data_IF_600408292330
#
_entry.id   IF_600408292330
#
_cell.length_a   1.000
_cell.length_b   1.000
_cell.length_c   1.000
_cell.angle_alpha   90.00
_cell.angle_beta   90.00
_cell.angle_gamma   90.00
#
_symmetry.space_group_name_H-M   'P 1'
#
loop_
_entity.id
_entity.type
_entity.pdbx_description
1 polymer ?
#
# COMPACT_ATOMS: atom_id res chain seq x y z
N UNK A 1 9.17 -12.76 14.95
CA UNK A 1 8.54 -11.71 14.29
C UNK A 1 9.46 -12.31 12.89
N UNK A 2 8.26 -11.77 11.50
CA UNK A 2 8.55 -12.05 10.17
C UNK A 2 9.88 -11.13 9.41
N UNK A 3 9.67 -9.85 9.44
CA UNK A 3 10.42 -8.82 9.36
C UNK A 3 11.22 -7.70 10.36
N UNK A 4 12.24 -7.74 10.13
CA UNK A 4 12.95 -6.65 11.65
C UNK A 4 14.15 -5.87 10.48
N UNK A 5 13.69 -4.18 10.93
CA UNK A 5 14.63 -3.70 10.40
C UNK A 5 15.14 -2.54 11.47
N UNK A 6 16.41 -2.62 11.45
CA UNK A 6 17.51 -1.21 12.64
C UNK A 6 18.27 -0.54 11.56
N UNK A 7 17.46 0.53 12.26
CA UNK A 7 18.56 2.20 11.19
C UNK A 7 18.83 1.69 10.05
N UNK A 8 18.02 0.88 8.86
CA UNK A 8 18.55 0.43 7.79
C UNK A 8 18.77 1.54 6.54
N UNK A 9 19.93 2.26 6.29
CA UNK A 9 20.71 3.16 5.57
C UNK A 9 20.79 2.70 3.98
N UNK A 10 20.12 3.09 3.33
CA UNK A 10 21.06 2.90 1.98
C UNK A 10 21.22 4.43 1.10
N UNK A 11 22.46 4.51 0.58
CA UNK A 11 23.08 5.59 -0.18
C UNK A 11 23.55 5.06 -1.62
N UNK A 12 23.27 5.93 -2.35
CA UNK A 12 23.63 5.95 -4.19
C UNK A 12 24.27 7.25 -4.54
N UNK A 13 25.90 6.78 -4.10
CA UNK A 13 26.53 8.35 -4.48
C UNK A 13 26.06 8.91 -3.83
N UNK A 14 25.63 10.21 -3.88
CA UNK A 14 25.51 11.45 -2.81
C UNK A 14 23.79 11.52 -2.37
N UNK A 15 23.07 10.51 -3.30
CA UNK A 15 21.40 10.37 -2.67
C UNK A 15 21.23 9.24 -1.15
N UNK A 16 20.72 9.52 -0.65
CA UNK A 16 20.54 8.72 0.36
C UNK A 16 18.79 8.33 0.27
N UNK A 17 18.55 7.58 -0.50
CA UNK A 17 17.77 6.69 -0.11
C UNK A 17 16.69 6.44 0.58
N UNK A 18 17.15 5.83 1.59
CA UNK A 18 17.19 5.32 3.21
C UNK A 18 18.08 6.36 3.83
N UNK A 19 17.22 6.19 5.22
CA UNK A 19 17.49 7.38 6.03
C UNK A 19 17.91 6.71 7.38
N UNK A 20 18.52 5.92 8.04
CA UNK A 20 17.96 5.19 9.17
C UNK A 20 16.09 4.62 10.07
N UNK A 21 16.04 4.23 8.64
CA UNK A 21 14.99 3.35 8.96
C UNK A 21 14.48 2.39 10.11
N UNK A 22 13.47 2.06 10.85
CA UNK A 22 13.85 0.52 11.75
C UNK A 22 11.63 1.03 12.23
N UNK A 23 11.66 -0.49 11.35
CA UNK A 23 10.22 -1.14 11.94
C UNK A 23 10.28 -2.61 11.77
N UNK A 24 9.19 -3.07 12.14
CA UNK A 24 9.08 -4.57 12.49
C UNK A 24 7.77 -4.47 11.34
N UNK A 25 7.95 -6.55 11.33
CA UNK A 25 6.45 -6.98 10.82
C UNK A 25 5.81 -8.30 11.55
N UNK A 26 4.96 -8.21 11.84
CA UNK A 26 4.53 -9.86 12.68
C UNK A 26 4.11 -10.67 11.94
N UNK A 27 4.17 -11.99 12.36
CA UNK A 27 3.56 -12.99 11.95
C UNK A 27 2.11 -12.84 11.25
N UNK A 28 1.67 -13.49 10.22
CA UNK A 28 0.26 -13.25 9.71
C UNK A 28 -0.23 -11.62 9.48
N UNK A 29 0.52 -10.67 9.15
CA UNK A 29 0.48 -9.31 9.77
C UNK A 29 0.23 -9.07 7.79
N UNK A 30 -0.42 -8.44 7.41
CA UNK A 30 -0.34 -7.52 6.02
C UNK A 30 -0.25 -6.05 6.22
N UNK A 31 1.04 -5.95 6.29
CA UNK A 31 1.89 -4.38 6.33
C UNK A 31 1.84 -3.94 4.66
N UNK A 32 1.08 -2.56 5.14
CA UNK A 32 1.45 -1.57 3.92
C UNK A 32 2.56 -0.56 4.31
N UNK A 33 3.19 -0.67 3.19
CA UNK A 33 4.31 0.76 2.73
C UNK A 33 4.36 1.59 1.91
N UNK A 34 3.77 2.69 2.10
CA UNK A 34 2.98 3.91 1.23
C UNK A 34 3.72 4.81 1.24
N UNK A 35 3.99 5.35 0.43
CA UNK A 35 4.47 6.37 0.34
C UNK A 35 4.64 7.04 -1.42
N UNK A 36 4.88 8.30 -1.75
CA UNK A 36 5.09 9.04 -3.08
C UNK A 36 6.23 8.08 -3.92
N UNK A 37 6.14 7.95 -4.91
CA UNK A 37 7.75 7.41 -6.06
C UNK A 37 9.08 8.14 -5.54
N UNK A 38 9.85 6.95 -5.53
CA UNK A 38 11.46 8.00 -5.06
C UNK A 38 11.62 8.61 -3.12
N UNK A 39 10.16 7.80 -2.58
CA UNK A 39 10.47 8.01 -1.34
C UNK A 39 11.05 7.08 -0.46
N UNK A 40 11.43 5.47 -1.11
CA UNK A 40 12.68 4.80 -0.54
C UNK A 40 11.44 3.03 -0.18
N UNK A 41 10.29 2.86 -1.03
CA UNK A 41 9.60 1.93 -0.63
C UNK A 41 10.42 0.56 -1.38
N UNK A 42 10.47 0.84 -2.96
CA UNK A 42 11.37 -0.23 -3.55
C UNK A 42 12.93 -0.67 -3.33
N UNK A 43 13.34 0.34 -2.75
CA UNK A 43 15.12 0.46 -2.30
C UNK A 43 14.67 -0.91 -0.88
N UNK A 44 13.91 -0.43 0.00
CA UNK A 44 13.35 -1.30 1.10
C UNK A 44 13.10 -2.88 0.67
N UNK A 45 12.27 -2.99 -0.06
CA UNK A 45 11.77 -4.50 -0.90
C UNK A 45 13.27 -5.07 -1.36
N UNK A 46 14.11 -4.42 -2.34
CA UNK A 46 15.05 -4.73 -2.59
C UNK A 46 16.22 -5.29 -1.62
N UNK A 47 16.44 -4.66 -0.80
CA UNK A 47 17.46 -4.82 0.32
C UNK A 47 16.41 -6.06 1.27
N UNK A 48 15.12 -5.74 1.31
CA UNK A 48 14.69 -7.24 2.02
C UNK A 48 14.47 -8.38 1.34
N UNK A 49 14.60 -8.05 0.24
CA UNK A 49 15.07 -9.58 -0.77
C UNK A 49 16.41 -10.12 -0.64
N UNK A 50 17.28 -9.36 -0.36
CA UNK A 50 18.81 -9.56 -0.92
C UNK A 50 19.37 -9.42 -2.09
N UNK A 51 18.20 -8.31 -2.94
CA UNK A 51 18.71 -8.57 -3.78
C UNK A 51 19.73 -7.29 -4.32
N UNK A 52 19.92 -6.21 -3.42
CA UNK A 52 20.93 -5.18 -3.24
C UNK A 52 21.47 -4.91 -1.46
N UNK A 53 22.00 -4.58 -1.22
CA UNK A 53 23.03 -4.73 -0.28
C UNK A 53 22.39 -3.31 0.13
N UNK A 54 22.30 -2.91 1.66
CA UNK A 54 22.22 -2.18 2.50
C UNK A 54 23.70 -1.07 2.69
N UNK A 55 23.55 -0.34 2.50
CA UNK A 55 24.86 0.73 3.49
C UNK A 55 25.05 0.80 4.83
N UNK A 56 24.41 0.75 5.50
CA UNK A 56 24.35 0.28 7.06
C UNK A 56 23.12 -0.11 7.72
N UNK A 57 23.22 -0.44 9.00
CA UNK A 57 21.79 -1.24 9.90
C UNK A 57 22.00 -2.27 9.15
N UNK A 58 20.63 -2.90 9.86
CA UNK A 58 20.31 -4.24 10.19
C UNK A 58 19.26 -4.59 9.47
N UNK A 59 18.50 -5.90 8.55
CA UNK A 59 17.86 -6.13 7.98
C UNK A 59 17.53 -7.66 8.19
N UNK A 60 16.51 -8.62 9.07
CA UNK A 60 16.62 -9.86 9.37
C UNK A 60 14.93 -10.37 8.72
N UNK A 61 14.84 -11.53 8.09
CA UNK A 61 13.70 -12.13 7.68
C UNK A 61 13.68 -13.37 8.29
N UNK A 62 12.27 -13.99 9.27
CA UNK A 62 12.27 -15.02 9.59
C UNK A 62 13.45 -15.08 10.47
N UNK A 63 14.35 -14.31 11.24
CA UNK A 63 15.44 -14.15 11.99
C UNK A 63 16.68 -14.44 11.66
N UNK A 64 16.59 -14.68 10.19
CA UNK A 64 17.77 -14.86 9.18
C UNK A 64 18.72 -12.91 8.76
N UNK A 65 19.35 -12.89 8.77
CA UNK A 65 20.40 -11.71 8.39
C UNK A 65 20.05 -11.32 6.81
N UNK A 66 20.03 -10.95 5.92
CA UNK A 66 19.73 -10.01 4.92
C UNK A 66 21.37 -10.85 4.30
N UNK A 67 22.29 -10.25 4.76
CA UNK A 67 23.42 -9.25 3.90
C UNK A 67 24.54 -11.11 4.13
N UNK A 68 24.39 -11.72 5.40
CA UNK A 68 25.14 -12.71 5.53
C UNK A 68 24.35 -14.36 5.12
N UNK A 69 23.28 -14.10 5.29
CA UNK A 69 22.41 -15.08 5.30
C UNK A 69 21.18 -15.19 4.08
N UNK A 70 21.73 -14.57 3.23
CA UNK A 70 20.91 -14.71 2.07
C UNK A 70 20.31 -15.43 1.41
N UNK A 71 21.26 -16.59 1.21
CA UNK A 71 20.29 -17.64 0.96
C UNK A 71 19.07 -18.25 1.59
N UNK A 72 19.30 -18.63 3.15
CA UNK A 72 18.50 -19.14 4.13
C UNK A 72 17.09 -18.04 3.81
N UNK A 73 17.26 -16.31 3.65
CA UNK A 73 16.37 -15.44 3.27
C UNK A 73 15.61 -15.61 2.49
N UNK A 74 16.31 -15.97 0.90
CA UNK A 74 15.25 -16.68 0.00
C UNK A 74 14.30 -17.34 0.12
N UNK A 75 14.53 -18.56 0.57
CA UNK A 75 14.15 -19.83 1.07
C UNK A 75 12.87 -19.96 1.81
N UNK A 76 12.68 -18.10 2.61
CA UNK A 76 11.21 -17.87 3.24
C UNK A 76 10.84 -16.58 2.92
N UNK A 77 10.99 -16.22 1.28
CA UNK A 77 10.47 -14.93 1.35
C UNK A 77 9.86 -15.74 -0.40
N UNK A 78 8.49 -14.82 -0.05
CA UNK A 78 8.13 -14.66 -1.96
C UNK A 78 8.68 -13.61 -2.53
N UNK A 79 8.78 -13.04 -3.62
CA UNK A 79 8.88 -11.73 -4.13
C UNK A 79 8.37 -11.32 -5.28
N UNK A 80 7.45 -10.48 -5.85
CA UNK A 80 6.69 -9.92 -6.78
C UNK A 80 7.51 -8.19 -7.22
N UNK A 81 8.33 -8.37 -8.08
CA UNK A 81 8.77 -6.74 -8.15
C UNK A 81 7.75 -6.42 -8.87
N UNK A 82 7.54 -4.88 -8.99
CA UNK A 82 7.00 -3.74 -9.78
C UNK A 82 6.65 -4.38 -11.28
N UNK A 83 8.39 -4.25 -11.69
CA UNK A 83 8.43 -5.06 -13.18
C UNK A 83 8.49 -6.58 -13.10
N UNK A 84 7.72 -7.47 -13.29
CA UNK A 84 7.60 -8.70 -12.83
C UNK A 84 8.36 -9.04 -14.59
N UNK A 85 9.63 -9.67 -14.26
CA UNK A 85 9.91 -10.12 -15.72
C UNK A 85 10.09 -11.55 -15.94
N UNK A 86 9.17 -11.76 -16.79
CA UNK A 86 8.36 -13.01 -17.33
C UNK A 86 8.89 -13.20 -18.16
N UNK A 87 8.87 -14.46 -18.69
CA UNK A 87 9.58 -14.96 -19.97
C UNK A 87 8.93 -15.12 -20.75
N UNK A 88 8.10 -14.09 -21.15
CA UNK A 88 6.98 -14.18 -22.54
C UNK A 88 6.58 -15.07 -23.83
N UNK A 89 8.33 -16.00 -23.94
CA UNK A 89 7.66 -16.57 -24.70
C UNK A 89 7.13 -18.34 -24.18
N UNK A 90 7.26 -18.75 -22.70
CA UNK A 90 7.03 -19.71 -22.49
C UNK A 90 5.38 -19.65 -21.65
N UNK A 91 5.48 -21.21 -22.13
CA UNK A 91 3.73 -21.11 -21.79
C UNK A 91 3.69 -21.20 -19.98
N UNK A 92 2.38 -20.71 -19.84
CA UNK A 92 2.37 -20.15 -18.14
C UNK A 92 3.00 -21.38 -17.43
N UNK A 93 1.91 -22.89 -17.46
CA UNK A 93 2.87 -23.43 -17.02
C UNK A 93 4.12 -24.25 -17.17
N UNK A 94 4.50 -24.23 -18.53
CA UNK A 94 6.03 -24.41 -18.20
C UNK A 94 6.84 -23.49 -17.64
N UNK A 95 6.62 -22.36 -17.92
CA UNK A 95 7.27 -20.91 -16.86
C UNK A 95 6.86 -21.53 -15.16
N UNK A 96 6.17 -22.07 -14.59
CA UNK A 96 5.75 -22.24 -13.51
C UNK A 96 6.75 -23.53 -12.82
N UNK A 97 6.55 -23.98 -13.78
CA UNK A 97 7.32 -25.49 -13.63
C UNK A 97 9.12 -25.33 -13.67
N UNK A 98 9.47 -24.46 -14.30
CA UNK A 98 10.85 -24.31 -14.56
C UNK A 98 11.41 -23.56 -13.42
N UNK A 99 10.61 -22.22 -12.90
CA UNK A 99 10.08 -22.13 -11.73
C UNK A 99 10.76 -22.83 -10.43
N UNK A 100 9.95 -23.93 -10.11
CA UNK A 100 9.62 -24.77 -9.23
C UNK A 100 10.99 -25.74 -9.27
N UNK A 101 11.45 -26.07 -10.20
CA UNK A 101 12.93 -26.64 -10.46
C UNK A 101 14.04 -26.28 -10.14
N UNK A 102 13.69 -24.61 -10.52
CA UNK A 102 15.10 -23.63 -9.57
C UNK A 102 15.01 -23.67 -8.19
N UNK A 103 13.86 -23.17 -7.74
CA UNK A 103 13.30 -23.76 -6.20
C UNK A 103 13.64 -24.68 -5.41
N UNK A 104 14.30 -25.94 -6.15
CA UNK A 104 14.25 -27.34 -5.80
C UNK A 104 13.22 -28.29 -5.11
N UNK A 105 12.07 -27.97 -5.67
CA UNK A 105 10.74 -28.39 -5.31
C UNK A 105 10.64 -30.03 -5.89
N UNK A 106 11.19 -30.46 -7.02
CA UNK A 106 11.73 -31.83 -7.15
C UNK A 106 10.31 -32.26 -7.26
N UNK A 107 10.00 -33.62 -6.64
CA UNK A 107 8.81 -34.57 -6.68
C UNK A 107 7.95 -33.71 -6.59
N UNK A 108 7.20 -32.82 -5.89
CA UNK A 108 6.67 -31.72 -5.30
C UNK A 108 6.12 -30.87 -6.20
N UNK A 109 6.99 -30.13 -7.47
CA UNK A 109 6.91 -29.64 -8.74
C UNK A 109 5.80 -29.66 -9.01
N UNK A 110 5.02 -30.49 -9.77
CA UNK A 110 4.21 -30.54 -10.85
C UNK A 110 2.80 -30.47 -9.53
N UNK A 111 2.29 -30.75 -8.29
CA UNK A 111 1.34 -30.93 -7.79
C UNK A 111 1.38 -29.12 -7.29
N UNK A 112 2.31 -28.86 -7.02
CA UNK A 112 2.76 -27.48 -6.27
C UNK A 112 2.15 -26.22 -7.37
N UNK A 113 2.65 -26.63 -8.15
CA UNK A 113 2.61 -25.59 -9.82
C UNK A 113 1.08 -25.65 -9.91
N UNK A 114 0.05 -26.64 -10.23
CA UNK A 114 -1.49 -27.20 -10.50
C UNK A 114 -2.11 -26.42 -9.29
N UNK A 115 -1.88 -26.52 -7.77
CA UNK A 115 -2.38 -25.78 -6.97
C UNK A 115 -2.33 -24.81 -7.08
N UNK A 116 -1.20 -23.72 -7.75
CA UNK A 116 -0.60 -22.35 -7.54
C UNK A 116 -1.44 -22.06 -8.59
N UNK A 117 -1.85 -22.72 -9.25
CA UNK A 117 -2.45 -22.33 -10.99
C UNK A 117 -4.09 -22.05 -10.80
N UNK A 118 -4.56 -22.70 -10.02
CA UNK A 118 -5.59 -22.80 -9.21
C UNK A 118 -5.84 -21.41 -8.65
N UNK A 119 -5.40 -21.60 -7.49
CA UNK A 119 -5.16 -20.48 -6.69
C UNK A 119 -5.37 -19.23 -6.90
N UNK A 120 -4.32 -18.64 -7.66
CA UNK A 120 -4.56 -17.54 -8.73
C UNK A 120 -5.06 -17.70 -9.92
N UNK A 121 -6.47 -18.31 -10.19
CA UNK A 121 -6.97 -18.17 -10.84
C UNK A 121 -6.83 -18.36 -12.53
N UNK A 122 -5.04 -19.08 -12.91
CA UNK A 122 -5.07 -19.03 -13.86
C UNK A 122 -5.09 -20.41 -14.85
N UNK A 123 -6.35 -21.31 -14.04
CA UNK A 123 -6.38 -22.80 -14.95
C UNK A 123 -7.29 -21.95 -16.22
N UNK A 124 -7.54 -21.17 -16.55
CA UNK A 124 -7.54 -21.02 -18.16
C UNK A 124 -6.74 -20.58 -19.27
N UNK A 125 -5.75 -20.26 -18.43
CA UNK A 125 -5.03 -19.19 -19.29
C UNK A 125 -3.30 -20.52 -19.21
N UNK A 126 -3.56 -21.58 -18.65
CA UNK A 126 -2.19 -22.49 -18.24
C UNK A 126 -1.90 -22.93 -19.48
N UNK A 127 -2.23 -22.80 -20.40
CA UNK A 127 -2.04 -23.33 -21.73
C UNK A 127 -1.40 -22.13 -22.82
N UNK A 128 -1.60 -20.80 -22.41
CA UNK A 128 -1.13 -20.00 -23.39
C UNK A 128 0.30 -19.54 -22.79
N UNK A 129 0.81 -18.49 -23.99
CA UNK A 129 1.92 -17.90 -23.81
C UNK A 129 1.97 -16.06 -22.89
N UNK A 130 3.07 -16.82 -21.90
CA UNK A 130 2.71 -15.84 -20.99
C UNK A 130 2.55 -14.26 -21.80
N UNK A 131 3.34 -14.16 -23.24
CA UNK A 131 3.58 -12.67 -23.60
C UNK A 131 1.84 -12.09 -24.35
N UNK A 132 1.30 -13.47 -24.28
CA UNK A 132 -0.32 -13.45 -25.05
C UNK A 132 -1.52 -13.00 -24.07
N UNK A 133 -0.86 -12.79 -22.65
CA UNK A 133 -1.37 -12.46 -20.89
C UNK A 133 -1.67 -10.84 -20.88
N UNK A 134 -3.56 -10.28 -20.78
CA UNK A 134 -3.37 -9.40 -19.64
C UNK A 134 -2.18 -9.36 -18.60
N UNK A 135 -2.01 -7.55 -18.71
CA UNK A 135 -1.12 -6.99 -17.29
C UNK A 135 -1.75 -8.18 -15.49
N UNK A 136 -2.44 -8.10 -15.75
CA UNK A 136 -3.60 -8.89 -14.54
C UNK A 136 -3.05 -10.26 -14.83
N UNK A 137 -2.94 -10.83 -15.54
CA UNK A 137 -2.73 -12.01 -16.17
C UNK A 137 -1.16 -12.49 -15.72
N UNK A 138 -0.49 -11.61 -16.02
CA UNK A 138 0.75 -11.82 -15.98
C UNK A 138 1.19 -11.13 -14.12
N UNK A 139 0.46 -10.55 -14.14
CA UNK A 139 0.81 -10.43 -12.03
C UNK A 139 0.14 -11.54 -11.45
N UNK A 140 -0.97 -12.35 -12.26
CA UNK A 140 -1.30 -13.47 -11.38
C UNK A 140 0.22 -14.69 -11.41
N UNK A 141 0.53 -14.30 -12.48
CA UNK A 141 1.68 -15.74 -13.14
C UNK A 141 2.99 -15.35 -11.68
N UNK A 142 3.08 -13.98 -11.64
CA UNK A 142 4.51 -13.78 -10.48
C UNK A 142 4.13 -13.85 -9.10
N UNK A 143 3.10 -13.73 -8.95
CA UNK A 143 2.03 -13.82 -7.61
C UNK A 143 2.33 -15.72 -7.67
N UNK A 144 1.78 -16.72 -8.58
CA UNK A 144 1.69 -17.91 -8.58
C UNK A 144 3.68 -17.97 -8.28
N UNK A 145 4.14 -17.40 -9.94
CA UNK A 145 5.85 -17.94 -9.24
C UNK A 145 6.20 -17.34 -7.39
N UNK A 146 6.11 -16.30 -6.64
CA UNK A 146 6.58 -15.42 -6.01
C UNK A 146 6.09 -17.27 -4.47
N UNK A 147 4.49 -17.70 -4.87
CA UNK A 147 4.67 -18.49 -3.38
C UNK A 147 4.79 -20.21 -4.22
N UNK A 148 5.17 -20.45 -5.11
CA UNK A 148 5.75 -21.18 -5.26
C UNK A 148 6.01 -22.54 -4.06
N UNK A 149 7.50 -22.09 -3.93
CA UNK A 149 7.81 -22.73 -2.44
C UNK A 149 7.61 -22.44 -1.32
N UNK A 150 6.23 -21.94 -0.68
CA UNK A 150 5.35 -21.99 0.34
C UNK A 150 5.86 -20.97 0.72
N UNK A 151 6.58 -20.13 0.93
CA UNK A 151 7.04 -18.89 1.61
C UNK A 151 6.37 -17.98 3.18
N UNK A 152 7.04 -17.73 3.65
CA UNK A 152 6.12 -17.11 5.16
C UNK A 152 5.93 -15.78 5.04
N UNK A 153 6.85 -15.25 4.07
CA UNK A 153 6.72 -13.62 4.04
C UNK A 153 6.73 -13.93 2.58
N UNK A 154 5.99 -12.68 1.92
CA UNK A 154 5.22 -12.40 0.95
C UNK A 154 5.74 -11.26 0.85
N UNK A 155 6.59 -10.66 -0.30
CA UNK A 155 6.73 -9.01 -0.34
C UNK A 155 6.89 -8.56 -1.85
N UNK A 156 5.22 -7.89 -2.17
CA UNK A 156 5.38 -7.36 -3.12
C UNK A 156 5.18 -5.96 -3.54
N UNK A 157 5.97 -5.54 -4.52
CA UNK A 157 5.98 -4.19 -4.84
C UNK A 157 5.37 -3.66 -5.93
N UNK A 158 4.65 -2.78 -5.32
CA UNK A 158 3.40 -2.28 -6.44
C UNK A 158 2.45 -3.28 -7.09
N UNK A 159 1.86 -4.09 -6.28
CA UNK A 159 1.36 -5.50 -6.66
C UNK A 159 0.26 -5.43 -7.84
N UNK A 160 -0.27 -3.95 -8.08
CA UNK A 160 -1.52 -3.37 -8.58
C UNK A 160 -1.67 -2.22 -9.46
N UNK A 161 -0.14 -2.20 -9.71
CA UNK A 161 0.15 -1.01 -10.45
C UNK A 161 -0.28 -1.19 -12.29
N UNK A 162 -0.87 -0.33 -12.40
CA UNK A 162 -1.76 -0.17 -14.34
C UNK A 162 -2.24 -1.48 -14.50
N UNK A 163 -3.37 -1.57 -13.41
CA UNK A 163 -4.36 -3.01 -13.55
C UNK A 163 -5.78 -2.45 -13.91
N UNK A 164 -6.72 -2.58 -14.61
CA UNK A 164 -7.78 -1.64 -14.25
C UNK A 164 -8.65 -2.04 -13.44
N UNK A 165 -9.49 -0.95 -12.95
CA UNK A 165 -10.26 -1.79 -11.87
C UNK A 165 -10.95 -3.22 -11.29
N UNK A 166 -11.62 -3.55 -12.53
CA UNK A 166 -11.78 -5.21 -11.53
C UNK A 166 -10.71 -5.93 -11.74
N UNK A 167 -9.43 -5.72 -12.62
CA UNK A 167 -8.25 -6.85 -11.83
C UNK A 167 -7.77 -5.93 -10.42
N UNK A 168 -7.57 -4.97 -10.06
CA UNK A 168 -7.19 -4.85 -9.13
C UNK A 168 -7.97 -4.94 -8.15
N UNK A 169 -9.16 -5.42 -8.25
CA UNK A 169 -10.07 -5.57 -7.04
C UNK A 169 -9.95 -7.30 -6.51
N UNK A 170 -9.92 -8.02 -7.70
CA UNK A 170 -9.22 -9.57 -8.01
C UNK A 170 -8.24 -9.75 -7.13
N UNK A 171 -7.05 -9.00 -7.36
CA UNK A 171 -5.44 -8.88 -7.27
C UNK A 171 -6.09 -8.81 -5.11
N UNK A 172 -6.72 -7.84 -5.04
CA UNK A 172 -6.80 -7.30 -3.76
C UNK A 172 -7.25 -8.51 -2.72
N UNK A 173 -8.60 -8.63 -3.18
CA UNK A 173 -8.71 -9.80 -2.66
C UNK A 173 -7.89 -11.15 -2.65
N UNK A 174 -6.88 -12.00 -4.03
CA UNK A 174 -6.23 -12.74 -3.56
C UNK A 174 -5.34 -12.55 -2.54
N UNK A 175 -4.44 -11.09 -2.48
CA UNK A 175 -3.40 -10.81 -1.73
C UNK A 175 -4.08 -10.66 -0.20
N UNK A 176 -5.38 -10.47 0.55
CA UNK A 176 -5.93 -10.63 1.42
C UNK A 176 -6.11 -12.52 1.93
N UNK A 177 -6.54 -13.10 1.09
CA UNK A 177 -6.18 -14.52 1.54
C UNK A 177 -5.10 -15.04 1.48
N UNK A 178 -3.81 -14.76 0.53
CA UNK A 178 -2.54 -15.45 1.20
C UNK A 178 -2.40 -14.29 2.76
N UNK A 179 -2.73 -13.54 2.76
CA UNK A 179 -2.37 -12.67 3.93
C UNK A 179 -2.77 -13.33 5.34
N UNK A 180 -3.69 -14.30 4.92
CA UNK A 180 -4.38 -15.00 6.41
C UNK A 180 -3.58 -16.11 6.77
N UNK A 181 -2.29 -16.84 6.04
CA UNK A 181 -1.78 -17.61 6.30
C UNK A 181 -0.05 -17.56 6.56
N UNK A 182 0.27 -15.95 6.12
CA UNK A 182 1.54 -15.54 5.44
C UNK A 182 1.47 -14.30 5.62
N UNK A 183 3.14 -13.22 6.40
CA UNK A 183 2.90 -11.93 6.87
C UNK A 183 3.19 -11.58 5.20
N UNK A 184 2.55 -10.57 5.24
CA UNK A 184 2.90 -9.58 3.83
C UNK A 184 3.03 -8.39 3.66
N UNK A 185 4.17 -8.05 3.03
CA UNK A 185 4.81 -6.61 2.93
C UNK A 185 4.35 -6.12 1.65
N UNK A 186 3.76 -4.95 1.46
CA UNK A 186 3.37 -4.58 0.04
C UNK A 186 3.87 -2.71 0.20
N UNK A 187 4.36 -2.92 -1.03
CA UNK A 187 4.56 -1.30 -0.96
C UNK A 187 3.20 -1.06 -2.36
N UNK A 188 2.73 0.30 -1.96
CA UNK A 188 1.77 1.35 -2.79
C UNK A 188 1.95 2.86 -2.48
N UNK A 189 1.28 3.64 -3.60
CA UNK A 189 1.59 4.92 -3.48
C UNK A 189 -0.39 5.25 -3.35
N UNK A 190 -1.16 4.46 -3.25
CA UNK A 190 -2.36 4.22 -3.37
C UNK A 190 -3.36 4.07 -2.26
N UNK A 191 -3.62 5.16 -1.18
CA UNK A 191 -4.41 4.59 0.24
C UNK A 191 -5.27 3.90 0.18
N UNK A 192 -6.24 4.08 -0.71
CA UNK A 192 -7.57 3.25 -0.71
C UNK A 192 -6.75 1.50 -0.96
N UNK A 193 -5.31 0.95 -1.59
CA UNK A 193 -5.04 0.20 -1.52
C UNK A 193 -4.70 -0.48 0.15
N UNK A 194 -4.00 0.33 0.98
CA UNK A 194 -3.39 0.26 2.49
C UNK A 194 -4.86 -0.02 3.38
N UNK A 195 -6.02 1.40 3.07
CA UNK A 195 -7.20 0.67 3.77
C UNK A 195 -8.12 -0.03 3.03
N UNK A 196 -7.79 -0.64 2.13
CA UNK A 196 -8.90 -2.47 2.16
C UNK A 196 -7.85 -3.40 2.00
N UNK A 197 -6.82 -3.31 2.22
CA UNK A 197 -6.05 -4.74 2.94
C UNK A 197 -5.20 -5.15 3.84
N UNK A 198 -4.69 -3.61 4.22
CA UNK A 198 -3.60 -3.77 5.83
C UNK A 198 -4.24 -3.45 6.74
N UNK A 199 -3.45 -4.25 7.67
CA UNK A 199 -4.19 -3.75 8.88
C UNK A 199 -3.19 -2.61 9.69
N UNK A 200 -2.12 -2.19 9.18
CA UNK A 200 -0.94 -1.63 9.64
C UNK A 200 -0.48 -0.79 8.55
N UNK A 201 -0.02 0.69 8.62
CA UNK A 201 0.88 0.85 7.15
C UNK A 201 1.72 2.19 8.13
N UNK A 202 2.93 1.77 7.58
CA UNK A 202 4.06 2.77 7.45
C UNK A 202 4.09 3.41 5.91
N UNK A 203 3.94 5.10 7.04
CA UNK A 203 4.03 5.90 6.02
C UNK A 203 5.87 6.42 5.37
N UNK A 204 6.72 6.37 4.18
CA UNK A 204 7.85 6.94 4.34
C UNK A 204 7.37 8.10 2.81
N UNK A 205 8.64 8.96 4.00
CA UNK A 205 8.94 10.16 2.42
C UNK A 205 10.20 10.45 2.74
N UNK A 206 11.22 10.85 1.75
CA UNK A 206 12.43 11.10 1.35
C UNK A 206 13.22 9.85 1.75
N UNK A 207 12.80 8.75 2.43
CA UNK A 207 14.11 8.01 2.91
C UNK A 207 13.99 7.74 4.45
N UNK A 208 12.98 8.53 4.94
CA UNK A 208 12.53 8.59 6.33
C UNK A 208 11.24 7.99 6.62
N UNK A 209 10.94 6.83 7.45
CA UNK A 209 9.56 6.78 8.23
C UNK A 209 8.88 7.80 8.93
N UNK A 210 7.81 8.50 8.64
CA UNK A 210 6.84 9.19 9.35
C UNK A 210 6.06 8.96 9.56
N UNK A 211 5.36 7.89 9.40
CA UNK A 211 3.94 7.45 10.31
C UNK A 211 4.35 5.59 10.41
N UNK A 212 3.70 4.96 11.18
CA UNK A 212 3.96 3.84 12.09
C UNK A 212 2.64 3.00 12.34
N UNK A 213 1.91 3.07 11.93
CA UNK A 213 0.62 2.87 12.80
C UNK A 213 -0.75 2.06 12.36
N UNK A 214 -1.61 1.32 12.95
CA UNK A 214 -2.95 1.26 12.90
C UNK A 214 -3.33 1.78 11.92
N UNK A 215 -4.26 1.20 10.69
CA UNK A 215 -5.33 1.96 9.88
C UNK A 215 -6.38 3.02 10.90
N UNK A 216 -6.68 1.99 11.55
CA UNK A 216 -7.77 2.56 12.29
C UNK A 216 -7.41 3.72 13.49
N UNK A 217 -6.11 3.92 14.18
CA UNK A 217 -5.62 4.14 14.98
C UNK A 217 -5.39 5.85 13.78
N UNK A 218 -4.84 6.08 12.93
CA UNK A 218 -4.88 7.24 11.92
C UNK A 218 -6.24 7.73 11.63
N UNK A 219 -6.82 6.98 10.61
CA UNK A 219 -8.32 7.47 11.16
C UNK A 219 -9.10 8.32 11.84
N UNK A 220 -8.41 7.68 13.74
CA UNK A 220 -9.27 8.30 14.18
C UNK A 220 -8.34 9.18 15.29
N UNK A 221 -7.18 9.81 14.70
CA UNK A 221 -5.99 10.91 15.02
C UNK A 221 -6.93 12.04 14.28
N UNK A 222 -7.20 11.71 12.96
CA UNK A 222 -7.77 12.86 11.73
C UNK A 222 -9.53 12.82 12.84
N UNK A 223 -10.04 12.29 13.09
CA UNK A 223 -11.09 12.59 13.67
C UNK A 223 -11.22 14.11 14.74
N UNK A 224 -10.14 14.33 14.91
CA UNK A 224 -10.35 15.62 15.89
C UNK A 224 -10.40 16.76 14.96
N UNK A 225 -10.20 17.04 13.60
CA UNK A 225 -10.96 18.47 12.84
C UNK A 225 -11.85 17.72 11.37
N UNK A 226 -13.35 18.16 12.32
CA UNK A 226 -14.21 18.07 10.85
C UNK A 226 -14.06 19.13 10.03
N UNK A 227 -14.04 18.61 8.58
CA UNK A 227 -13.88 19.57 7.32
C UNK A 227 -15.42 19.24 7.26
N UNK A 228 -16.00 20.63 7.11
CA UNK A 228 -17.10 21.18 6.21
C UNK A 228 -17.47 21.61 5.22
N UNK A 229 -17.64 20.95 4.06
CA UNK A 229 -17.94 21.43 2.62
C UNK A 229 -19.35 22.00 2.71
N UNK A 230 -19.15 23.55 2.45
CA UNK A 230 -20.42 24.27 2.42
C UNK A 230 -20.77 24.54 0.99
N UNK A 231 -21.35 24.78 -0.18
CA UNK A 231 -21.71 25.63 -1.36
C UNK A 231 -22.88 26.03 -1.03
N UNK A 232 -22.90 27.61 -1.29
CA UNK A 232 -23.75 28.46 -1.63
C UNK A 232 -23.74 29.05 -2.93
N UNK A 233 -25.50 29.40 -3.36
CA UNK A 233 -25.99 29.95 -4.55
C UNK A 233 -24.99 31.30 -4.60
N UNK A 234 -25.17 31.82 -3.73
CA UNK A 234 -24.39 33.75 -3.94
C UNK A 234 -23.12 33.05 -2.80
N UNK A 235 -21.90 34.12 -3.03
CA UNK A 235 -20.55 34.29 -2.52
C UNK A 235 -21.34 35.19 -1.02
N UNK A 236 -20.69 34.41 0.05
CA UNK A 236 -21.80 34.91 1.54
C UNK A 236 -20.10 35.58 1.96
N UNK A 237 -20.24 36.11 3.55
CA UNK A 237 -19.25 36.72 4.26
C UNK A 237 -18.89 35.72 4.71
N UNK A 238 -17.79 35.24 4.80
CA UNK A 238 -16.45 34.60 5.30
C UNK A 238 -16.59 34.95 7.18
N UNK A 239 -17.05 36.08 7.61
CA UNK A 239 -16.98 36.78 8.70
C UNK A 239 -18.24 35.96 9.50
N UNK A 240 -19.60 35.75 9.19
CA UNK A 240 -20.76 35.31 9.80
C UNK A 240 -20.22 33.72 9.81
N UNK A 241 -19.40 33.04 9.25
CA UNK A 241 -19.44 31.38 9.03
C UNK A 241 -18.50 31.24 10.11
N UNK A 242 -17.55 32.46 10.51
CA UNK A 242 -16.56 32.50 11.70
C UNK A 242 -16.67 32.15 12.94
N UNK A 243 -18.15 33.01 13.22
CA UNK A 243 -18.64 33.48 14.66
C UNK A 243 -19.75 32.34 15.13
N UNK A 244 -19.12 30.89 13.84
CA UNK A 244 -20.24 30.01 14.56
C UNK A 244 -19.49 29.28 15.60
N UNK A 245 -19.86 28.97 16.23
CA UNK A 245 -19.23 28.04 18.08
C UNK A 245 -18.42 27.14 17.41
N UNK A 246 -16.92 26.45 17.22
CA UNK A 246 -16.53 25.23 16.69
C UNK A 246 -15.86 25.23 15.16
N UNK A 247 -16.21 26.65 14.77
CA UNK A 247 -15.61 26.39 13.44
C UNK A 247 -13.94 26.99 13.78
N UNK A 248 -12.49 26.52 12.65
CA UNK A 248 -11.91 27.32 13.56
C UNK A 248 -10.88 27.94 12.62
N UNK A 249 -11.08 27.26 11.17
CA UNK A 249 -10.38 27.94 10.02
C UNK A 249 -11.54 27.80 8.72
N UNK A 250 -11.30 28.74 7.71
CA UNK A 250 -12.43 29.07 6.81
C UNK A 250 -10.95 28.71 5.55
N UNK A 251 -11.42 28.43 4.37
CA UNK A 251 -10.84 28.30 3.01
C UNK A 251 -12.06 28.72 2.45
N UNK A 252 -12.32 29.52 1.45
CA UNK A 252 -13.17 30.10 0.55
C UNK A 252 -11.91 29.65 -0.88
N UNK A 253 -13.08 28.84 -1.42
CA UNK A 253 -13.07 28.74 -3.17
C UNK A 253 -14.42 29.40 -4.25
N UNK A 254 -14.18 30.31 -4.82
CA UNK A 254 -15.63 30.61 -5.11
C UNK A 254 -16.89 30.97 -4.37
N UNK A 255 -17.71 30.37 -4.31
CA UNK A 255 -19.34 29.61 -3.61
C UNK A 255 -19.13 28.64 -2.53
N UNK A 256 -17.81 28.14 -2.77
CA UNK A 256 -17.45 26.72 -1.44
C UNK A 256 -16.88 27.47 -0.51
N UNK A 257 -16.97 26.58 1.04
CA UNK A 257 -16.61 27.30 1.84
C UNK A 257 -15.67 25.86 2.34
N UNK A 258 -14.60 25.92 3.05
CA UNK A 258 -13.99 24.40 3.28
C UNK A 258 -13.76 25.09 4.92
N UNK A 259 -14.73 24.19 5.75
CA UNK A 259 -14.72 24.70 7.21
C UNK A 259 -14.46 23.80 8.33
N UNK A 260 -13.01 24.01 8.90
CA UNK A 260 -12.38 23.35 10.10
C UNK A 260 -13.19 23.55 11.71
N UNK A 261 -13.45 22.75 11.54
CA UNK A 261 -14.34 22.64 12.75
C UNK A 261 -14.05 21.39 13.94
N UNK A 262 -13.92 21.90 15.21
CA UNK A 262 -14.32 21.05 16.55
C UNK A 262 -15.24 20.02 16.58
N UNK A 263 -16.59 20.25 16.44
CA UNK A 263 -17.68 19.89 16.22
C UNK A 263 -18.03 19.96 15.09
N UNK A 264 -19.58 18.92 15.10
CA UNK A 264 -20.44 19.25 13.92
C UNK A 264 -21.35 20.10 13.95
N UNK A 265 -21.29 21.22 12.98
CA UNK A 265 -21.47 22.50 13.23
C UNK A 265 -22.88 22.50 12.05
N UNK A 266 -23.33 21.56 11.56
CA UNK A 266 -23.78 21.38 9.75
C UNK A 266 -25.31 22.00 9.87
N UNK A 267 -25.66 21.67 11.25
CA UNK A 267 -27.13 22.10 12.11
C UNK A 267 -27.24 23.52 12.13
N UNK A 268 -25.63 24.27 12.67
CA UNK A 268 -25.85 25.60 12.97
C UNK A 268 -26.16 26.30 11.61
N UNK A 269 -25.28 25.89 10.67
CA UNK A 269 -24.84 26.72 9.29
C UNK A 269 -26.59 26.15 8.75
N UNK A 270 -27.10 25.51 8.47
CA UNK A 270 -28.26 25.46 8.00
C UNK A 270 -29.38 26.19 8.75
N UNK A 271 -29.45 26.25 10.05
CA UNK A 271 -30.26 27.37 10.51
C UNK A 271 -29.67 28.98 10.42
N UNK A 272 -28.69 29.61 10.38
CA UNK A 272 -28.15 30.83 10.03
C UNK A 272 -28.11 30.93 8.58
N UNK A 273 -28.07 29.51 7.64
CA UNK A 273 -28.86 29.91 6.25
C UNK A 273 -29.96 30.51 6.00
N UNK A 274 -30.74 29.67 6.55
CA UNK A 274 -32.31 30.49 6.41
C UNK A 274 -32.64 31.55 7.40
N UNK A 275 -32.21 31.94 8.42
CA UNK A 275 -32.71 33.45 8.80
C UNK A 275 -31.50 34.71 8.14
N UNK A 276 -30.70 34.25 7.43
CA UNK A 276 -29.76 35.15 6.51
C UNK A 276 -30.73 34.84 4.88
N UNK A 277 -31.31 34.39 4.36
CA UNK A 277 -31.98 34.14 3.25
C UNK A 277 -31.25 33.24 2.74
N UNK A 278 -30.18 32.80 2.57
CA UNK A 278 -28.96 32.12 1.88
C UNK A 278 -29.25 30.54 1.46
N UNK A 279 -29.71 30.93 0.08
CA UNK A 279 -29.24 29.74 -0.86
C UNK A 279 -28.58 28.87 -0.49
N UNK A 280 -28.52 27.57 0.38
CA UNK A 280 -27.48 26.72 0.18
C UNK A 280 -27.78 25.55 -0.57
N UNK A 281 -26.51 25.07 -1.84
CA UNK A 281 -26.73 24.23 -2.64
C UNK A 281 -26.27 22.68 -2.34
N UNK A 282 -25.38 22.56 -1.43
CA UNK A 282 -24.87 21.58 -0.69
C UNK A 282 -23.74 21.68 0.06
N UNK A 283 -24.00 20.70 1.07
CA UNK A 283 -23.24 20.49 2.62
C UNK A 283 -23.18 19.45 2.95
N UNK A 284 -21.56 18.88 2.99
CA UNK A 284 -21.25 17.32 3.52
C UNK A 284 -20.12 17.75 4.18
N UNK A 285 -19.96 16.93 4.85
CA UNK A 285 -18.88 16.36 6.00
C UNK A 285 -17.73 15.68 5.50
N UNK A 286 -17.17 15.78 5.19
CA UNK A 286 -15.75 15.27 4.50
C UNK A 286 -14.78 14.92 6.27
N UNK A 287 -14.99 13.50 6.28
CA UNK A 287 -13.93 13.04 7.23
C UNK A 287 -12.65 13.09 7.05
N UNK A 288 -11.91 13.21 7.52
CA UNK A 288 -10.30 13.70 7.23
C UNK A 288 -10.14 11.72 6.36
N UNK A 289 -10.01 12.12 5.38
CA UNK A 289 -9.34 10.82 4.48
C UNK A 289 -8.01 10.48 5.21
N UNK A 290 -7.45 9.65 5.25
CA UNK A 290 -6.26 9.07 5.00
C UNK A 290 -5.27 9.26 4.39
N UNK A 291 -6.18 9.88 3.35
CA UNK A 291 -5.46 10.61 2.09
C UNK A 291 -4.69 12.12 2.60
N UNK A 292 -6.07 12.55 3.37
CA UNK A 292 -5.68 13.94 4.06
C UNK A 292 -4.51 14.15 5.34
N UNK A 293 -4.32 12.90 5.72
CA UNK A 293 -3.23 12.38 6.36
C UNK A 293 -1.64 12.68 5.66
N UNK A 294 -2.05 11.54 4.78
CA UNK A 294 -0.83 11.14 4.30
C UNK A 294 -0.56 12.60 3.13
N UNK A 295 -0.78 13.37 2.83
CA UNK A 295 -0.81 14.33 2.40
C UNK A 295 -0.31 15.72 3.36
N UNK A 296 -0.88 15.67 4.40
CA UNK A 296 -0.17 16.50 5.88
C UNK A 296 1.29 16.00 6.37
N UNK A 297 1.58 14.54 6.01
CA UNK A 297 2.85 13.62 6.60
C UNK A 297 3.37 13.77 5.56
N UNK A 298 3.61 14.04 3.77
CA UNK A 298 4.62 13.77 2.79
C UNK A 298 4.69 15.26 2.08
N UNK A 299 3.97 16.37 2.17
CA UNK A 299 4.18 17.63 1.88
C UNK A 299 4.90 18.87 2.82
N UNK A 300 5.62 18.40 3.66
CA UNK A 300 6.74 19.09 4.69
C UNK A 300 8.17 18.68 3.84
#
# INVERSE_FOLDING_TARGET
MSIQVEKLTKIYGTQRALDEISFEAKQGEILGFLGPNGAGKSTTMKILTGYIPQTSGIAKVCGFDVSTQTMEVKKHIGYLPELNPLYTDMFVKEYLMFSAEVQGLGKDAKSRVDEMIERVGLSLERKKKIGQLSKGYKQRVGLAQAMLHNPKVLILDEPTSGLDPNQVVEIRELIKEIGKDKTVLLSTHIMQEVESMCNRVIIINHGKIVADDNIAALQQQSKHELTIVVEFKNEIKESILKNIEGVKVIKQKGKKYLLKCSADVREQISTISSQQGWVLLSMSLEEDSLESVFQKLTNK
#
